data_IF_448848327886
#
_entry.id   IF_448848327886
#
_cell.length_a   1.000
_cell.length_b   1.000
_cell.length_c   1.000
_cell.angle_alpha   90.00
_cell.angle_beta   90.00
_cell.angle_gamma   90.00
#
_symmetry.space_group_name_H-M   'P 1'
#
loop_
_entity.id
_entity.type
_entity.pdbx_description
1 polymer ?
#
# COMPACT_ATOMS: atom_id res chain seq x y z
N UNK A 1 25.27 -4.92 -1.07
CA UNK A 1 24.52 -5.68 -0.46
C UNK A 1 23.12 -5.30 0.77
N UNK A 2 21.92 -5.40 0.16
CA UNK A 2 20.84 -4.73 1.44
C UNK A 2 20.93 -5.95 2.03
N UNK A 3 21.16 -5.09 3.60
CA UNK A 3 20.80 -6.03 4.62
C UNK A 3 19.34 -5.41 5.50
N UNK A 4 18.77 -7.17 5.45
CA UNK A 4 17.65 -6.68 6.43
C UNK A 4 16.97 -8.01 6.16
N UNK A 5 16.25 -8.03 6.49
CA UNK A 5 14.60 -8.79 6.69
C UNK A 5 13.40 -8.25 6.59
N UNK A 6 12.01 -9.15 6.06
CA UNK A 6 11.40 -8.77 5.59
C UNK A 6 10.15 -9.98 6.51
N UNK A 7 9.07 -9.35 7.05
CA UNK A 7 7.75 -9.68 7.47
C UNK A 7 6.84 -10.51 6.47
N UNK A 8 6.82 -11.68 6.39
CA UNK A 8 5.78 -12.57 5.68
C UNK A 8 4.77 -12.65 6.67
N UNK A 9 3.38 -12.53 6.60
CA UNK A 9 2.15 -12.50 7.17
C UNK A 9 1.92 -14.57 6.70
N UNK A 10 1.10 -14.84 7.53
CA UNK A 10 0.95 -16.37 7.74
C UNK A 10 -0.62 -16.61 6.54
N UNK A 11 -1.62 -15.55 6.20
CA UNK A 11 -2.48 -15.60 5.22
C UNK A 11 -1.64 -15.24 3.77
N UNK A 12 -0.88 -15.28 3.61
CA UNK A 12 -0.44 -15.65 2.10
C UNK A 12 -0.29 -17.09 1.75
N UNK A 13 -0.39 -18.34 2.95
CA UNK A 13 -0.60 -19.88 2.51
C UNK A 13 -2.22 -20.00 1.93
N UNK A 14 -2.78 -19.07 2.11
CA UNK A 14 -4.18 -19.42 1.70
C UNK A 14 -4.64 -18.34 0.73
N UNK A 15 -3.83 -17.48 -0.11
CA UNK A 15 -3.56 -16.60 -1.39
C UNK A 15 -3.28 -17.29 -2.76
N UNK A 16 -4.77 -17.14 -3.80
CA UNK A 16 -4.11 -17.09 -5.01
C UNK A 16 -2.35 -17.27 -5.40
N UNK A 17 -2.00 -16.33 -4.80
CA UNK A 17 -0.65 -16.00 -4.61
C UNK A 17 0.61 -17.16 -4.28
N UNK A 18 0.36 -17.67 -3.32
CA UNK A 18 0.68 -18.57 -2.67
C UNK A 18 0.95 -20.08 -3.62
N UNK A 19 -0.54 -20.42 -4.21
CA UNK A 19 -0.70 -21.55 -5.13
C UNK A 19 -0.09 -21.86 -6.28
N UNK A 20 0.50 -20.28 -6.73
CA UNK A 20 1.29 -20.07 -8.40
C UNK A 20 2.70 -19.64 -7.63
N UNK A 21 3.64 -20.83 -8.08
CA UNK A 21 5.06 -20.69 -7.79
C UNK A 21 5.94 -19.47 -8.56
N UNK A 22 5.45 -19.13 -9.61
CA UNK A 22 5.94 -18.10 -10.34
C UNK A 22 5.11 -16.47 -9.94
N UNK A 23 4.21 -16.56 -9.72
CA UNK A 23 3.31 -15.49 -9.01
C UNK A 23 3.74 -15.36 -7.52
N UNK A 24 4.11 -16.74 -6.95
CA UNK A 24 4.66 -15.96 -5.71
C UNK A 24 6.16 -15.95 -5.66
N UNK A 25 6.90 -16.14 -6.43
CA UNK A 25 8.27 -15.66 -6.99
C UNK A 25 8.65 -14.23 -7.02
N UNK A 26 8.09 -14.07 -8.02
CA UNK A 26 7.42 -12.05 -8.45
C UNK A 26 7.08 -11.59 -7.16
N UNK A 27 6.25 -12.05 -6.51
CA UNK A 27 5.57 -11.02 -5.50
C UNK A 27 6.88 -11.00 -4.06
N UNK A 28 7.33 -12.79 -3.84
CA UNK A 28 8.67 -12.24 -2.91
C UNK A 28 9.22 -11.27 -3.54
N UNK A 29 9.72 -11.61 -4.72
CA UNK A 29 11.05 -10.33 -5.37
C UNK A 29 10.56 -8.98 -5.30
N UNK A 30 9.21 -8.46 -5.42
CA UNK A 30 8.32 -7.15 -5.20
C UNK A 30 8.89 -6.61 -3.54
N UNK A 31 8.13 -7.75 -2.42
CA UNK A 31 8.72 -7.44 -1.16
C UNK A 31 10.12 -7.42 -0.96
N UNK A 32 11.03 -7.99 -1.40
CA UNK A 32 12.48 -7.88 -0.76
C UNK A 32 12.89 -6.58 -1.88
N UNK A 33 12.57 -6.22 -3.26
CA UNK A 33 12.84 -5.34 -3.57
C UNK A 33 12.33 -3.53 -2.99
N UNK A 34 11.63 -3.63 -1.99
CA UNK A 34 10.71 -2.63 -1.23
C UNK A 34 11.58 -1.65 -0.84
N UNK A 35 11.18 -0.89 -0.40
CA UNK A 35 12.05 0.31 0.32
C UNK A 35 11.62 0.30 1.59
N UNK A 36 12.15 0.05 2.83
CA UNK A 36 11.77 -0.14 4.44
C UNK A 36 11.71 1.56 4.51
N UNK A 37 12.41 2.56 3.99
CA UNK A 37 12.53 3.60 4.52
C UNK A 37 12.85 4.80 3.15
N UNK A 38 12.24 5.77 3.37
CA UNK A 38 12.42 6.89 2.93
C UNK A 38 13.67 6.94 1.80
N UNK A 39 14.08 6.86 0.88
CA UNK A 39 15.57 7.77 0.33
C UNK A 39 15.73 8.03 -1.24
N UNK A 40 16.53 8.56 -1.58
CA UNK A 40 16.61 8.42 -3.17
C UNK A 40 17.45 7.61 -3.58
N UNK A 41 16.69 7.53 -4.99
CA UNK A 41 17.76 6.99 -5.96
C UNK A 41 17.89 7.40 -7.61
N UNK A 42 19.31 7.52 -7.68
CA UNK A 42 19.98 7.71 -8.87
C UNK A 42 18.80 6.82 -10.22
N UNK A 43 18.13 7.35 -11.36
CA UNK A 43 17.39 6.34 -12.48
C UNK A 43 18.00 6.89 -13.55
N UNK A 44 19.23 6.57 -14.33
CA UNK A 44 19.33 7.31 -15.01
C UNK A 44 20.33 8.71 -14.93
N UNK A 45 19.65 9.89 -15.55
CA UNK A 45 19.75 11.12 -14.55
C UNK A 45 18.90 11.88 -13.90
N UNK A 46 18.34 11.26 -12.96
CA UNK A 46 17.50 11.49 -12.41
C UNK A 46 17.36 10.93 -11.03
N UNK A 47 17.25 11.57 -10.29
CA UNK A 47 16.91 11.79 -8.60
C UNK A 47 15.21 11.41 -8.37
N UNK A 48 14.81 9.94 -7.71
CA UNK A 48 13.88 9.65 -7.63
C UNK A 48 13.70 9.17 -5.74
N UNK A 49 12.77 9.68 -5.26
CA UNK A 49 12.49 9.40 -4.43
C UNK A 49 11.70 8.49 -3.94
N UNK A 50 12.22 7.60 -2.71
CA UNK A 50 11.23 6.32 -3.25
C UNK A 50 10.92 5.98 -1.61
N UNK A 51 9.19 6.15 -1.34
CA UNK A 51 8.58 5.85 -0.04
C UNK A 51 9.05 4.68 0.28
N UNK A 52 8.81 3.95 1.74
CA UNK A 52 8.18 2.86 2.19
C UNK A 52 7.55 2.05 1.40
N UNK A 53 7.97 0.99 1.32
CA UNK A 53 6.98 -0.17 0.34
C UNK A 53 7.17 0.02 -1.62
N UNK A 54 8.28 1.00 -1.84
CA UNK A 54 8.37 1.43 -3.09
C UNK A 54 9.83 0.96 -3.49
N UNK A 55 9.90 1.03 -4.58
CA UNK A 55 11.16 0.17 -5.65
C UNK A 55 10.64 1.04 -7.12
N UNK A 56 12.17 0.78 -7.55
CA UNK A 56 11.73 1.37 -9.44
C UNK A 56 12.37 -0.18 -9.63
N UNK A 57 11.37 -0.68 -10.53
CA UNK A 57 10.82 -1.69 -11.55
C UNK A 57 12.09 -1.60 -12.99
N UNK A 58 12.69 -1.92 -13.20
CA UNK A 58 13.12 -2.52 -14.83
C UNK A 58 13.04 -4.06 -15.06
N UNK A 59 12.14 -4.06 -16.76
CA UNK A 59 11.98 -5.55 -16.43
C UNK A 59 12.99 -6.11 -16.94
N UNK A 60 13.82 -6.12 -17.91
CA UNK A 60 14.97 -6.63 -18.32
C UNK A 60 15.83 -7.08 -16.85
N UNK A 61 16.02 -6.18 -15.61
CA UNK A 61 16.93 -6.63 -14.68
C UNK A 61 15.79 -8.10 -13.84
N UNK A 62 14.86 -7.26 -13.62
CA UNK A 62 13.63 -7.94 -13.06
C UNK A 62 14.26 -9.73 -13.85
N UNK A 63 13.69 -9.81 -14.60
CA UNK A 63 13.82 -11.17 -15.58
C UNK A 63 15.16 -11.53 -15.53
N UNK A 64 16.42 -11.03 -15.56
CA UNK A 64 17.30 -11.65 -15.41
C UNK A 64 17.42 -12.01 -13.67
N UNK A 65 17.23 -11.28 -12.80
CA UNK A 65 17.25 -11.57 -11.40
C UNK A 65 16.52 -12.93 -10.89
N UNK A 66 15.24 -12.74 -12.07
CA UNK A 66 13.91 -14.15 -11.69
C UNK A 66 14.13 -14.86 -12.22
N UNK A 67 15.67 -15.31 -13.12
CA UNK A 67 15.80 -16.20 -13.92
C UNK A 67 14.01 -16.50 -14.81
N UNK A 68 13.45 -15.71 -15.79
CA UNK A 68 12.34 -15.66 -16.14
C UNK A 68 12.38 -14.71 -17.38
N UNK A 69 11.76 -15.15 -18.35
CA UNK A 69 11.11 -14.19 -19.40
C UNK A 69 10.88 -13.07 -18.95
N UNK A 70 11.09 -12.21 -20.01
CA UNK A 70 10.21 -10.18 -19.39
C UNK A 70 9.00 -10.49 -19.73
N UNK A 71 8.82 -11.09 -20.85
CA UNK A 71 6.83 -11.06 -20.87
C UNK A 71 6.43 -11.70 -19.61
N UNK A 72 6.98 -13.01 -18.93
CA UNK A 72 6.23 -13.94 -17.90
C UNK A 72 6.26 -12.48 -16.96
N UNK A 73 7.31 -12.03 -16.56
CA UNK A 73 7.55 -11.24 -15.15
C UNK A 73 6.66 -10.20 -15.54
N UNK A 74 6.52 -9.92 -16.36
CA UNK A 74 5.24 -8.69 -16.62
C UNK A 74 3.97 -8.98 -16.55
N UNK A 75 3.80 -10.25 -17.16
CA UNK A 75 2.27 -10.48 -17.01
C UNK A 75 2.27 -10.69 -15.71
N UNK A 76 3.11 -11.31 -14.47
CA UNK A 76 2.58 -11.70 -12.99
C UNK A 76 2.56 -10.13 -12.43
N UNK A 77 3.45 -9.20 -12.23
CA UNK A 77 3.51 -8.00 -12.27
C UNK A 77 1.70 -7.55 -12.32
N UNK A 78 1.24 -7.17 -13.53
CA UNK A 78 -0.14 -7.10 -13.74
C UNK A 78 -0.91 -7.86 -12.94
N UNK A 79 -0.77 -9.24 -13.31
CA UNK A 79 -2.05 -9.97 -11.88
C UNK A 79 -1.86 -9.67 -10.74
N UNK A 80 -0.57 -8.59 -10.29
CA UNK A 80 -0.14 -9.15 -8.84
C UNK A 80 -1.25 -6.93 -8.91
N UNK A 81 -1.00 -6.26 -10.15
CA UNK A 81 -1.78 -5.57 -9.61
C UNK A 81 -3.23 -5.57 -9.53
N UNK A 82 -3.38 -6.72 -10.43
CA UNK A 82 -4.91 -6.78 -10.67
C UNK A 82 -6.24 -6.88 -9.39
N UNK A 83 -4.93 -7.91 -8.69
CA UNK A 83 -5.40 -8.32 -7.05
C UNK A 83 -4.80 -7.38 -6.05
N UNK A 84 -4.42 -6.38 -6.50
CA UNK A 84 -4.00 -4.90 -5.88
C UNK A 84 -3.11 -5.81 -4.75
N UNK A 85 -2.54 -5.98 -5.33
CA UNK A 85 -1.09 -6.42 -4.21
C UNK A 85 0.03 -5.45 -4.20
N UNK A 86 -0.07 -5.30 -5.55
CA UNK A 86 1.07 -3.76 -6.08
C UNK A 86 0.49 -2.78 -6.36
N UNK A 87 0.88 -1.57 -6.90
CA UNK A 87 0.16 -0.80 -7.79
C UNK A 87 1.77 -0.17 -8.61
N UNK A 88 1.17 -0.13 -10.26
CA UNK A 88 2.22 0.25 -10.83
C UNK A 88 1.97 1.76 -11.21
N UNK A 89 2.97 2.06 -11.18
CA UNK A 89 3.45 3.88 -11.88
C UNK A 89 4.23 3.77 -12.79
N UNK A 90 3.79 3.65 -13.98
CA UNK A 90 5.04 3.80 -15.36
C UNK A 90 4.59 5.13 -15.54
N UNK A 91 6.06 5.54 -15.98
CA UNK A 91 6.63 7.06 -17.15
C UNK A 91 7.20 6.10 -18.30
N UNK A 92 7.54 6.89 -18.65
CA UNK A 92 8.04 6.64 -20.13
C UNK A 92 9.93 6.60 -20.11
N UNK A 93 10.46 6.57 -18.53
CA UNK A 93 11.76 6.19 -18.98
C UNK A 93 11.87 4.80 -17.13
N UNK A 94 10.54 4.78 -16.36
CA UNK A 94 10.66 3.51 -15.27
C UNK A 94 9.87 3.50 -14.79
N UNK A 95 9.35 2.01 -14.08
CA UNK A 95 8.38 1.84 -13.25
C UNK A 95 7.98 2.00 -11.94
N UNK A 96 7.27 2.62 -11.39
CA UNK A 96 7.36 2.89 -9.70
C UNK A 96 6.76 2.18 -9.27
N UNK A 97 7.07 0.83 -8.67
CA UNK A 97 6.15 0.05 -7.81
C UNK A 97 6.10 0.19 -6.73
N UNK A 98 4.61 -0.03 -5.86
CA UNK A 98 4.48 0.51 -4.35
C UNK A 98 3.46 -1.20 -4.05
N UNK A 99 4.37 -1.34 -3.29
CA UNK A 99 3.89 -3.00 -2.13
C UNK A 99 2.43 -2.16 -1.60
N UNK A 100 1.78 -2.89 -1.92
CA UNK A 100 0.40 -2.25 -1.11
C UNK A 100 0.16 -2.75 0.55
N UNK A 101 -0.48 -1.74 1.29
CA UNK A 101 -0.16 -2.09 2.52
C UNK A 101 1.06 -2.46 3.06
N UNK A 102 1.48 -2.08 2.28
CA UNK A 102 3.30 -1.92 3.13
C UNK A 102 3.65 -1.86 4.35
N UNK A 103 3.09 -0.62 5.09
CA UNK A 103 3.08 0.19 6.64
C UNK A 103 2.52 -1.39 7.66
N UNK A 104 1.34 -1.13 7.00
CA UNK A 104 0.55 -2.50 7.93
C UNK A 104 1.20 -3.43 7.99
N UNK A 105 2.18 -4.56 7.20
CA UNK A 105 2.95 -5.40 7.07
C UNK A 105 4.20 -5.76 7.96
N UNK A 106 5.48 -4.56 7.56
CA UNK A 106 6.43 -4.27 7.50
C UNK A 106 6.72 -3.65 9.07
N UNK A 107 5.71 -2.19 9.75
CA UNK A 107 6.24 -1.79 10.98
C UNK A 107 5.85 -2.30 11.99
N UNK A 108 6.62 -2.32 13.18
CA UNK A 108 6.35 -2.59 14.60
C UNK A 108 4.97 -1.50 15.04
N UNK A 109 4.59 -1.95 16.03
CA UNK A 109 3.04 -0.98 16.31
C UNK A 109 3.61 0.47 16.68
N UNK A 110 4.81 0.22 17.58
CA UNK A 110 5.67 1.41 18.07
C UNK A 110 6.12 2.55 17.15
N UNK A 111 6.67 1.53 15.95
CA UNK A 111 6.84 2.75 14.94
C UNK A 111 5.63 3.08 14.15
N UNK A 112 4.46 2.86 13.96
CA UNK A 112 3.22 3.61 13.00
C UNK A 112 3.24 4.71 14.18
N UNK A 113 3.14 5.11 15.15
CA UNK A 113 2.76 6.09 15.81
C UNK A 113 3.76 7.10 15.64
N UNK A 114 4.49 7.23 15.03
CA UNK A 114 6.20 7.79 14.83
C UNK A 114 5.65 8.53 13.79
N UNK A 115 5.44 7.30 12.52
CA UNK A 115 5.39 8.36 11.19
C UNK A 115 4.07 8.50 11.32
N UNK A 116 3.13 8.54 11.93
CA UNK A 116 1.96 9.43 11.99
C UNK A 116 1.92 11.16 12.37
N UNK A 117 2.71 10.84 13.58
CA UNK A 117 3.07 12.04 14.52
C UNK A 117 4.43 13.23 13.66
N UNK A 118 4.98 12.69 12.95
CA UNK A 118 5.91 13.28 11.86
C UNK A 118 5.16 13.68 10.96
N UNK A 119 3.77 13.31 10.32
CA UNK A 119 3.65 13.67 9.17
C UNK A 119 2.49 14.86 9.58
N UNK A 120 2.20 15.53 10.88
CA UNK A 120 1.31 16.18 11.22
C UNK A 120 2.16 17.10 11.57
N UNK A 121 3.23 17.28 12.09
CA UNK A 121 4.32 18.49 12.37
C UNK A 121 4.53 19.48 11.57
N UNK A 122 4.52 18.89 10.05
CA UNK A 122 4.73 19.78 9.21
C UNK A 122 3.76 20.37 8.30
N UNK A 123 2.36 20.56 9.25
CA UNK A 123 1.28 20.93 8.20
C UNK A 123 0.75 22.20 8.92
N UNK A 124 1.37 22.92 10.27
CA UNK A 124 0.91 24.27 10.74
C UNK A 124 2.11 25.24 11.02
N UNK A 125 2.05 26.14 8.92
CA UNK A 125 1.88 27.57 8.96
C UNK A 125 2.10 27.13 7.18
N UNK A 126 1.34 27.87 6.87
CA UNK A 126 0.53 29.16 6.18
C UNK A 126 -0.63 28.80 5.68
N UNK A 127 -1.63 29.80 6.39
CA UNK A 127 -2.67 30.55 6.19
C UNK A 127 -3.50 30.88 4.53
N UNK A 128 -4.49 30.75 4.16
CA UNK A 128 -5.70 31.29 3.41
C UNK A 128 -5.63 31.46 1.51
N UNK A 129 -5.94 29.98 0.92
CA UNK A 129 -7.16 31.25 0.25
C UNK A 129 -7.44 30.02 -0.52
N UNK A 130 -9.08 30.02 -1.13
CA UNK A 130 -9.62 29.79 -1.69
C UNK A 130 -9.41 28.92 -3.05
N UNK A 131 -10.43 27.77 -3.31
CA UNK A 131 -10.90 27.37 -4.22
C UNK A 131 -10.99 26.62 -4.72
N UNK A 132 -11.71 25.06 -4.83
CA UNK A 132 -12.30 24.07 -6.07
C UNK A 132 -11.05 24.18 -7.32
N UNK A 133 -10.76 22.80 -7.02
CA UNK A 133 -10.72 21.68 -8.63
C UNK A 133 -11.00 20.30 -7.92
N UNK A 134 -12.53 19.77 -8.09
CA UNK A 134 -12.34 17.82 -7.89
C UNK A 134 -11.11 17.16 -8.75
N UNK A 135 -10.43 16.29 -7.89
CA UNK A 135 -9.66 14.99 -8.69
C UNK A 135 -10.57 13.93 -7.38
N UNK A 136 -11.20 12.82 -7.80
CA UNK A 136 -11.21 11.62 -7.32
C UNK A 136 -10.12 10.75 -7.02
N UNK A 137 -9.62 10.13 -6.41
CA UNK A 137 -9.20 8.91 -5.74
C UNK A 137 -8.33 9.13 -4.70
N UNK A 138 -9.35 9.10 -3.71
CA UNK A 138 -8.76 8.38 -2.45
C UNK A 138 -9.59 8.12 -1.61
N UNK A 139 -10.39 6.47 -2.28
CA UNK A 139 -11.84 6.55 -1.46
C UNK A 139 -11.39 5.34 -0.30
N UNK A 140 -10.00 4.53 -0.50
CA UNK A 140 -10.30 3.38 0.08
C UNK A 140 -9.84 3.13 1.50
N UNK A 141 -9.92 4.73 2.11
CA UNK A 141 -9.75 4.40 3.66
C UNK A 141 -10.84 5.37 4.48
N UNK A 142 -11.68 6.18 3.23
CA UNK A 142 -12.44 7.22 3.84
C UNK A 142 -13.83 6.68 4.05
N UNK A 143 -14.21 4.87 3.95
CA UNK A 143 -15.34 4.64 4.39
C UNK A 143 -15.50 4.27 5.59
N UNK A 144 -14.22 3.94 6.44
CA UNK A 144 -14.08 3.39 8.06
C UNK A 144 -14.16 4.47 8.94
N UNK A 145 -13.70 5.74 8.36
CA UNK A 145 -13.70 6.68 8.85
C UNK A 145 -15.56 7.85 9.29
N UNK A 146 -16.25 7.44 8.09
CA UNK A 146 -17.38 7.73 7.75
C UNK A 146 -18.72 7.03 8.44
N UNK A 147 -18.10 5.62 8.54
CA UNK A 147 -18.69 4.90 9.16
C UNK A 147 -19.07 4.97 10.40
N UNK A 148 -17.53 5.16 11.31
CA UNK A 148 -17.41 5.60 13.05
C UNK A 148 -17.79 6.90 13.12
N UNK A 149 -17.81 8.10 12.06
CA UNK A 149 -18.51 9.15 12.23
C UNK A 149 -19.88 9.14 12.86
N UNK A 150 -20.69 9.02 11.64
CA UNK A 150 -22.29 8.10 11.77
C UNK A 150 -22.52 7.54 13.10
N UNK A 151 -21.93 6.73 13.84
CA UNK A 151 -21.69 5.44 14.62
C UNK A 151 -22.13 6.87 16.23
N UNK A 152 -21.10 7.03 15.80
CA UNK A 152 -20.13 8.15 16.96
C UNK A 152 -21.94 9.12 16.85
N UNK A 153 -22.42 9.67 16.06
CA UNK A 153 -22.86 10.84 16.28
C UNK A 153 -24.39 10.48 16.58
N UNK A 154 -24.80 9.25 16.09
CA UNK A 154 -26.13 8.33 16.24
C UNK A 154 -26.09 8.04 17.76
N UNK A 155 -25.37 7.25 18.24
CA UNK A 155 -24.84 6.71 19.26
C UNK A 155 -24.17 7.48 20.72
N UNK A 156 -23.75 8.59 20.32
CA UNK A 156 -23.01 9.60 21.77
C UNK A 156 -22.46 8.66 21.83
N UNK A 157 -21.11 8.62 21.05
CA UNK A 157 -19.96 7.53 21.56
C UNK A 157 -18.64 7.85 20.56
N UNK A 158 -17.64 7.72 21.42
CA UNK A 158 -16.40 8.65 20.47
C UNK A 158 -15.61 7.00 20.18
N UNK A 159 -15.76 6.24 19.06
CA UNK A 159 -14.94 5.06 18.78
C UNK A 159 -14.10 5.82 17.73
N UNK A 160 -12.88 5.24 18.21
CA UNK A 160 -11.98 5.09 17.04
C UNK A 160 -11.96 4.43 15.78
N UNK A 161 -12.77 5.04 14.93
CA UNK A 161 -11.68 4.44 12.81
C UNK A 161 -10.66 3.93 13.01
N UNK A 162 -9.59 3.86 13.85
CA UNK A 162 -8.32 3.44 13.74
C UNK A 162 -8.08 1.94 14.32
N UNK A 163 -8.97 1.63 15.26
CA UNK A 163 -9.11 0.41 16.51
C UNK A 163 -8.92 -0.54 15.11
N UNK A 164 -8.09 -1.49 15.63
CA UNK A 164 -8.09 -2.67 14.53
C UNK A 164 -9.25 -4.06 14.62
N UNK A 165 -9.72 -4.00 15.94
CA UNK A 165 -11.27 -4.62 16.35
C UNK A 165 -12.18 -3.69 15.14
N UNK A 166 -12.46 -2.69 15.26
CA UNK A 166 -13.84 -1.86 14.38
C UNK A 166 -13.13 -2.01 12.92
N UNK A 167 -11.62 -2.07 12.65
CA UNK A 167 -11.61 -2.35 11.19
C UNK A 167 -11.88 -3.30 10.58
N UNK A 168 -11.48 -4.70 11.49
CA UNK A 168 -11.87 -5.75 11.04
C UNK A 168 -13.65 -6.87 10.62
N UNK A 169 -14.59 -5.91 12.24
CA UNK A 169 -15.79 -5.79 11.96
C UNK A 169 -16.45 -5.33 11.35
N UNK A 170 -15.68 -4.32 10.65
CA UNK A 170 -16.70 -3.38 9.59
C UNK A 170 -16.24 -4.03 7.95
N UNK A 171 -14.61 -4.23 8.09
CA UNK A 171 -14.26 -5.04 6.45
C UNK A 171 -15.18 -6.42 6.57
N UNK A 172 -14.97 -7.16 7.26
CA UNK A 172 -15.92 -8.44 8.19
C UNK A 172 -17.40 -8.14 6.77
N UNK A 173 -18.55 -7.21 7.79
CA UNK A 173 -19.31 -6.88 6.90
C UNK A 173 -19.24 -6.24 5.67
N UNK A 174 -18.43 -5.21 5.42
CA UNK A 174 -18.13 -5.08 3.60
C UNK A 174 -17.87 -6.38 2.74
N UNK A 175 -17.21 -7.47 3.19
CA UNK A 175 -16.84 -8.20 2.44
C UNK A 175 -18.06 -9.70 2.20
N UNK A 176 -19.65 -9.49 3.62
CA UNK A 176 -20.39 -10.04 3.23
C UNK A 176 -21.77 -9.22 2.14
N UNK A 177 -21.19 -7.89 1.61
CA UNK A 177 -22.08 -6.87 0.84
C UNK A 177 -22.38 -6.63 1.09
N UNK A 178 -22.80 -5.91 2.01
CA UNK A 178 -22.72 -4.94 2.86
C UNK A 178 -22.46 -3.46 2.51
N UNK A 179 -22.82 -2.70 1.91
CA UNK A 179 -22.05 -0.92 1.93
C UNK A 179 -22.26 0.26 2.61
N UNK A 180 -21.62 1.09 2.62
CA UNK A 180 -21.21 2.00 3.54
C UNK A 180 -23.12 2.85 3.89
N UNK A 181 -23.81 2.49 3.04
CA UNK A 181 -25.30 3.12 3.49
C UNK A 181 -25.79 2.02 4.38
N UNK A 182 -25.72 0.67 4.32
CA UNK A 182 -26.50 -0.10 5.04
C UNK A 182 -26.07 0.34 6.46
N UNK A 183 -24.78 0.44 6.83
CA UNK A 183 -24.14 1.02 8.17
C UNK A 183 -25.06 2.37 8.67
N UNK A 184 -25.36 3.32 7.65
CA UNK A 184 -26.44 4.40 8.09
C UNK A 184 -27.68 4.41 8.29
#
# INVERSE_FOLDING_TARGET
MQKGWIKVHRSLLLSDIFQNEKLLKVFMYCLLKASHQEHEVLVGLRQVKLQPGQFVFGRKKAAHELDMKESTVWKYMKVLEGIRSITLNSNNKFTLVTVDNWGFYQFDEGEKEQQNNNKITTKEQQNNTNKNVKNGKNDKNNYYVEIIQFLNKCAGTNYRHTTKKTRELIHARMNEGFTVDDFK
#
